data_IF_364301796301
#
_entry.id   IF_364301796301
#
_cell.length_a   1.000
_cell.length_b   1.000
_cell.length_c   1.000
_cell.angle_alpha   90.00
_cell.angle_beta   90.00
_cell.angle_gamma   90.00
#
_symmetry.space_group_name_H-M   'P 1'
#
loop_
_entity.id
_entity.type
_entity.pdbx_description
1 polymer ?
#
# COMPACT_ATOMS: atom_id res chain seq x y z
N UNK A 1 67.78 -9.65 10.94
CA UNK A 1 66.72 -9.35 12.13
C UNK A 1 65.98 -8.01 12.05
N UNK A 2 64.83 -8.04 11.03
CA UNK A 2 63.80 -7.09 11.78
C UNK A 2 62.90 -6.91 10.51
N UNK A 3 61.50 -7.28 11.93
CA UNK A 3 60.05 -7.36 11.24
C UNK A 3 59.67 -6.10 10.73
N UNK A 4 59.39 -6.19 9.28
CA UNK A 4 58.10 -5.53 8.99
C UNK A 4 57.04 -6.49 7.97
N UNK A 5 55.86 -6.16 8.64
CA UNK A 5 54.40 -6.77 7.96
C UNK A 5 53.69 -6.18 9.08
N UNK A 6 52.56 -6.05 8.57
CA UNK A 6 51.00 -5.57 8.58
C UNK A 6 50.70 -4.14 9.05
N UNK A 7 50.55 -3.09 7.99
CA UNK A 7 49.25 -2.26 7.28
C UNK A 7 48.99 -2.33 6.40
N UNK A 8 47.93 -2.94 5.79
CA UNK A 8 47.31 -2.47 4.60
C UNK A 8 46.47 -3.79 3.98
N UNK A 9 45.54 -3.60 4.77
CA UNK A 9 44.24 -4.96 4.80
C UNK A 9 43.18 -4.43 5.08
N UNK A 10 42.49 -3.02 5.61
CA UNK A 10 41.57 -2.76 5.65
C UNK A 10 40.71 -1.33 4.68
N UNK A 11 41.51 -0.82 3.66
CA UNK A 11 41.07 0.32 3.14
C UNK A 11 40.05 -0.43 1.84
N UNK A 12 39.96 -1.64 1.68
CA UNK A 12 39.20 -2.72 0.53
C UNK A 12 38.04 -2.89 0.51
N UNK A 13 37.49 -3.18 1.58
CA UNK A 13 35.95 -3.36 1.86
C UNK A 13 34.97 -2.38 1.72
N UNK A 14 35.69 -0.80 2.44
CA UNK A 14 34.56 0.07 2.31
C UNK A 14 34.03 0.43 0.86
N UNK A 15 35.02 0.30 -0.57
CA UNK A 15 34.19 0.59 -1.84
C UNK A 15 33.66 -0.05 -2.57
N UNK A 16 33.69 -1.66 -2.14
CA UNK A 16 32.09 -2.67 -2.83
C UNK A 16 31.10 -2.48 -2.31
N UNK A 17 30.95 -1.97 -1.26
CA UNK A 17 29.49 -2.14 -0.46
C UNK A 17 28.79 -0.61 -0.65
N UNK A 18 29.46 0.55 -1.39
CA UNK A 18 28.76 1.64 -2.12
C UNK A 18 28.18 1.69 -3.49
N UNK A 19 28.57 0.73 -4.27
CA UNK A 19 28.44 0.28 -5.56
C UNK A 19 27.27 -0.43 -5.46
N UNK A 20 26.65 -1.25 -4.83
CA UNK A 20 25.55 -2.59 -4.38
C UNK A 20 24.20 -2.29 -4.51
N UNK A 21 23.88 -1.49 -3.89
CA UNK A 21 22.55 -1.09 -4.01
C UNK A 21 21.08 -0.94 -4.86
N UNK A 22 22.18 -0.27 -6.12
CA UNK A 22 21.65 0.04 -7.33
C UNK A 22 21.51 -1.12 -7.96
N UNK A 23 22.45 -1.63 -8.02
CA UNK A 23 22.67 -3.45 -8.92
C UNK A 23 21.65 -4.35 -8.24
N UNK A 24 21.20 -4.48 -6.90
CA UNK A 24 20.52 -4.86 -6.15
C UNK A 24 19.25 -3.87 -6.81
N UNK A 25 18.81 -3.04 -6.50
CA UNK A 25 17.33 -2.61 -6.98
C UNK A 25 17.07 -3.26 -8.51
N UNK A 26 18.18 -2.71 -9.38
CA UNK A 26 17.95 -3.16 -10.65
C UNK A 26 17.32 -4.63 -10.85
N UNK A 27 17.88 -5.66 -10.09
CA UNK A 27 17.61 -6.92 -9.93
C UNK A 27 16.43 -7.41 -9.52
N UNK A 28 15.61 -6.39 -8.43
CA UNK A 28 14.74 -6.89 -7.80
C UNK A 28 13.50 -6.95 -8.72
N UNK A 29 12.48 -7.79 -8.08
CA UNK A 29 10.80 -7.25 -8.34
C UNK A 29 10.00 -6.63 -7.56
N UNK A 30 10.28 -5.44 -7.39
CA UNK A 30 9.39 -4.26 -7.13
C UNK A 30 8.12 -4.13 -7.08
N UNK A 31 7.20 -4.17 -6.17
CA UNK A 31 5.56 -4.73 -6.14
C UNK A 31 5.03 -3.70 -5.21
N UNK A 32 4.64 -2.58 -5.62
CA UNK A 32 3.77 -1.54 -5.00
C UNK A 32 2.13 -2.41 -4.70
N UNK A 33 1.42 -2.31 -3.42
CA UNK A 33 0.46 -3.52 -3.47
C UNK A 33 -0.20 -2.02 -3.29
N UNK A 34 -0.57 -0.96 -2.90
CA UNK A 34 -1.62 0.02 -3.73
C UNK A 34 -1.56 1.86 -3.45
N UNK A 35 -2.19 1.48 -4.84
CA UNK A 35 -1.72 3.18 -5.33
C UNK A 35 -3.04 3.63 -5.62
N UNK A 36 -3.51 5.07 -5.50
CA UNK A 36 -4.82 5.96 -6.34
C UNK A 36 -4.91 6.01 -7.01
N UNK A 37 -3.89 6.58 -8.03
CA UNK A 37 -3.53 7.32 -9.44
C UNK A 37 -4.54 7.43 -10.21
N UNK A 38 -6.30 6.11 -9.80
CA UNK A 38 -6.69 5.72 -10.85
C UNK A 38 -7.84 7.39 -10.64
N UNK A 39 -8.47 7.39 -9.17
CA UNK A 39 -9.19 8.48 -8.38
C UNK A 39 -8.59 9.95 -8.77
N UNK A 40 -7.14 10.26 -8.55
CA UNK A 40 -6.61 11.24 -8.15
C UNK A 40 -6.48 11.95 -9.37
N UNK A 41 -5.87 11.09 -10.15
CA UNK A 41 -5.30 11.59 -11.89
C UNK A 41 -6.24 11.08 -12.71
N UNK A 42 -6.34 9.74 -12.95
CA UNK A 42 -6.98 8.92 -14.37
C UNK A 42 -7.98 9.36 -15.00
N UNK A 43 -8.92 9.43 -13.41
CA UNK A 43 -10.57 9.88 -13.50
C UNK A 43 -10.63 10.98 -14.07
N UNK A 44 -9.68 12.22 -13.52
CA UNK A 44 -10.27 13.31 -13.92
C UNK A 44 -9.38 13.63 -15.12
N UNK A 45 -8.89 12.86 -15.91
CA UNK A 45 -8.48 12.78 -17.39
C UNK A 45 -6.65 13.21 -17.40
N UNK A 46 -6.04 13.71 -16.42
CA UNK A 46 -4.98 13.32 -16.72
C UNK A 46 -4.25 12.52 -17.47
N UNK A 47 -3.08 12.64 -18.29
CA UNK A 47 -2.66 12.00 -18.72
C UNK A 47 -0.84 11.33 -18.28
N UNK A 48 -1.21 10.02 -17.65
CA UNK A 48 -0.33 9.49 -16.90
C UNK A 48 0.79 9.29 -18.02
N UNK A 49 0.74 8.83 -18.97
CA UNK A 49 1.75 9.02 -20.19
C UNK A 49 3.05 9.52 -19.95
N UNK A 50 2.67 10.67 -19.30
CA UNK A 50 3.82 11.93 -19.43
C UNK A 50 3.50 12.20 -18.03
N UNK A 51 4.93 12.70 -17.56
CA UNK A 51 5.47 13.15 -16.22
C UNK A 51 4.80 14.65 -15.92
N UNK A 52 3.79 14.15 -15.07
CA UNK A 52 2.88 15.28 -14.02
C UNK A 52 3.26 16.21 -13.28
N UNK A 53 3.19 17.24 -13.07
CA UNK A 53 3.65 17.99 -12.02
C UNK A 53 2.87 18.18 -10.85
N UNK A 54 1.44 17.12 -10.52
CA UNK A 54 1.24 16.71 -9.10
C UNK A 54 0.93 15.63 -9.33
N UNK A 55 0.50 15.05 -8.04
CA UNK A 55 0.13 13.62 -7.73
C UNK A 55 1.54 12.67 -7.07
N UNK A 56 1.40 11.52 -7.39
CA UNK A 56 2.56 10.62 -6.66
C UNK A 56 3.28 9.49 -8.14
N UNK A 57 1.91 9.82 -9.07
CA UNK A 57 2.77 8.43 -10.38
C UNK A 57 2.19 9.21 -11.33
N UNK A 58 3.15 8.13 -12.40
CA UNK A 58 2.88 8.80 -13.64
C UNK A 58 3.79 7.21 -14.27
N UNK A 59 3.57 7.32 -15.40
CA UNK A 59 4.71 6.17 -16.00
C UNK A 59 5.79 6.28 -16.13
N UNK A 60 6.35 7.43 -16.24
CA UNK A 60 8.04 7.58 -16.43
C UNK A 60 8.52 7.61 -14.55
N UNK A 61 7.81 7.87 -14.01
CA UNK A 61 8.04 7.95 -12.65
C UNK A 61 8.44 6.43 -11.98
N UNK A 62 7.10 5.60 -12.67
CA UNK A 62 7.12 4.15 -12.36
C UNK A 62 8.50 3.56 -12.83
N UNK A 63 8.77 4.09 -14.28
CA UNK A 63 9.56 3.48 -14.90
C UNK A 63 10.81 3.79 -14.01
N UNK A 64 10.78 5.31 -13.76
CA UNK A 64 12.35 5.65 -12.92
C UNK A 64 12.99 5.08 -11.77
N UNK A 65 11.46 4.99 -10.64
CA UNK A 65 11.08 4.10 -9.63
C UNK A 65 11.30 2.38 -9.35
N UNK A 66 11.60 1.95 -10.77
CA UNK A 66 12.23 0.65 -11.02
C UNK A 66 10.97 -0.31 -10.38
N UNK A 67 9.88 0.23 -10.69
CA UNK A 67 8.41 -0.16 -10.37
C UNK A 67 7.70 -1.66 -11.32
N UNK A 68 7.89 -2.59 -11.15
CA UNK A 68 7.87 -3.61 -12.19
C UNK A 68 6.41 -4.32 -11.98
N UNK A 69 5.64 -4.26 -10.85
CA UNK A 69 4.07 -4.20 -10.71
C UNK A 69 3.34 -3.44 -9.82
N UNK A 70 2.45 -2.64 -9.61
CA UNK A 70 1.72 -1.64 -9.56
C UNK A 70 0.37 -2.10 -9.17
N UNK A 71 -0.25 -2.31 -7.97
CA UNK A 71 -1.68 -2.51 -7.69
C UNK A 71 -2.36 -0.95 -8.12
N UNK A 72 -3.37 -0.71 -8.97
CA UNK A 72 -3.93 -0.01 -9.44
C UNK A 72 -5.09 0.42 -8.25
N UNK A 73 -5.44 1.15 -7.39
CA UNK A 73 -7.24 0.81 -6.82
C UNK A 73 -8.14 1.40 -7.27
N UNK A 74 -9.29 0.82 -7.55
CA UNK A 74 -10.49 1.73 -7.74
C UNK A 74 -11.10 1.71 -5.96
N UNK A 75 -10.57 2.95 -5.91
CA UNK A 75 -11.77 3.27 -4.78
C UNK A 75 -13.14 4.21 -4.95
N UNK A 76 -13.91 4.43 -3.99
CA UNK A 76 -15.35 5.38 -3.53
C UNK A 76 -15.16 5.71 -2.42
N UNK A 77 -15.40 6.69 -2.49
CA UNK A 77 -16.42 7.49 -0.87
C UNK A 77 -17.55 6.87 -0.65
N UNK A 78 -17.57 5.98 0.26
CA UNK A 78 -19.21 5.25 1.01
C UNK A 78 -19.98 6.21 0.72
N UNK A 79 -19.83 7.60 1.72
CA UNK A 79 -20.67 8.45 1.73
C UNK A 79 -21.19 9.34 0.18
N UNK A 80 -20.29 9.51 -0.97
CA UNK A 80 -20.58 10.27 -1.38
C UNK A 80 -21.54 8.64 -3.28
N UNK A 81 -21.30 7.88 -2.85
CA UNK A 81 -21.05 6.60 -3.67
C UNK A 81 -22.04 5.52 -3.12
N UNK A 82 -23.36 6.33 -2.06
CA UNK A 82 -24.30 4.85 -1.83
C UNK A 82 -24.62 4.15 -2.23
N UNK A 83 -25.26 4.84 -4.02
CA UNK A 83 -25.91 3.93 -5.44
C UNK A 83 -24.85 4.49 -6.23
N UNK A 84 -25.23 3.32 -6.91
CA UNK A 84 -24.26 3.44 -8.32
C UNK A 84 -22.74 3.24 -8.18
N UNK A 85 -22.26 3.04 -7.01
CA UNK A 85 -20.80 2.25 -6.48
C UNK A 85 -20.11 1.45 -7.44
N UNK A 86 -21.02 -0.04 -7.82
CA UNK A 86 -20.49 -0.25 -8.94
C UNK A 86 -20.22 -0.03 -10.33
N UNK A 87 -21.40 1.07 -10.89
CA UNK A 87 -20.92 1.32 -11.82
C UNK A 87 -19.92 2.21 -11.65
N UNK A 88 -19.62 3.34 -10.54
CA UNK A 88 -18.15 3.81 -10.47
C UNK A 88 -17.44 3.45 -10.61
N UNK A 89 -17.25 2.20 -10.22
CA UNK A 89 -15.84 1.26 -10.18
C UNK A 89 -15.71 0.95 -11.73
N UNK A 90 -16.69 0.35 -12.01
CA UNK A 90 -16.69 0.23 -14.05
C UNK A 90 -16.04 1.26 -14.53
N UNK A 91 -16.54 2.60 -14.71
CA UNK A 91 -15.66 3.83 -14.90
C UNK A 91 -14.54 4.01 -14.80
N UNK A 92 -13.94 3.67 -13.17
CA UNK A 92 -12.38 3.42 -13.03
C UNK A 92 -11.45 2.86 -13.66
N UNK A 93 -12.20 1.18 -14.07
CA UNK A 93 -12.10 0.22 -14.99
C UNK A 93 -11.48 0.79 -16.62
N UNK A 94 -12.74 1.64 -16.85
CA UNK A 94 -12.72 1.66 -18.26
C UNK A 94 -11.67 2.89 -18.44
N UNK A 95 -11.42 3.53 -17.23
CA UNK A 95 -10.57 4.89 -17.41
C UNK A 95 -9.15 4.04 -17.41
N UNK A 96 -8.88 3.56 -16.79
CA UNK A 96 -7.36 2.52 -16.48
C UNK A 96 -7.25 1.58 -17.79
N UNK A 97 -8.02 0.98 -17.95
CA UNK A 97 -8.36 0.15 -19.36
C UNK A 97 -7.64 1.13 -20.99
N UNK A 98 -8.47 2.34 -20.62
CA UNK A 98 -8.03 3.42 -21.58
C UNK A 98 -6.24 3.63 -21.85
N UNK A 99 -5.88 4.19 -20.46
CA UNK A 99 -3.89 4.52 -20.41
C UNK A 99 -3.42 2.83 -20.63
N UNK A 100 -4.23 1.74 -20.24
CA UNK A 100 -3.21 0.93 -20.92
C UNK A 100 -3.09 0.41 -22.28
N UNK A 101 -4.37 0.85 -23.47
CA UNK A 101 -4.61 0.80 -24.79
C UNK A 101 -3.82 1.68 -25.15
N UNK A 102 -3.19 2.78 -24.42
CA UNK A 102 -2.27 3.74 -24.97
C UNK A 102 -0.99 3.59 -24.68
N UNK A 103 -0.94 3.11 -23.86
CA UNK A 103 0.94 2.81 -23.72
C UNK A 103 0.89 1.08 -23.74
N UNK A 104 0.80 0.24 -24.47
CA UNK A 104 1.40 -1.33 -24.82
C UNK A 104 1.91 -1.22 -24.32
N UNK A 105 3.61 -0.91 -24.82
CA UNK A 105 4.74 -0.43 -24.80
C UNK A 105 5.18 -0.40 -23.66
N UNK A 106 4.94 0.30 -22.52
CA UNK A 106 5.05 0.42 -21.30
C UNK A 106 4.48 -0.47 -20.12
N UNK A 107 3.70 -0.65 -20.17
CA UNK A 107 2.27 -1.09 -19.09
C UNK A 107 1.26 -2.10 -19.61
N UNK A 108 1.01 -3.02 -19.21
CA UNK A 108 0.09 -4.17 -19.51
C UNK A 108 -0.63 -4.44 -18.54
N UNK A 109 -1.94 -5.26 -18.61
CA UNK A 109 -2.55 -5.38 -17.12
C UNK A 109 -2.27 -7.17 -17.52
N UNK A 110 -2.19 -7.68 -16.10
CA UNK A 110 -1.77 -8.55 -15.39
C UNK A 110 -2.59 -9.67 -14.61
N UNK A 111 -3.45 -10.27 -15.04
CA UNK A 111 -4.47 -11.27 -14.30
C UNK A 111 -3.90 -12.17 -13.60
N UNK A 112 -2.91 -13.00 -13.59
CA UNK A 112 -2.14 -13.82 -12.99
C UNK A 112 -0.81 -13.92 -12.96
N UNK A 113 -0.73 -14.36 -11.89
CA UNK A 113 1.21 -14.32 -11.59
C UNK A 113 1.91 -14.67 -12.50
N UNK A 114 1.81 -15.90 -13.37
CA UNK A 114 2.54 -16.40 -14.66
C UNK A 114 2.25 -15.40 -15.60
N UNK A 115 1.83 -14.08 -15.33
CA UNK A 115 1.44 -13.34 -16.37
C UNK A 115 3.03 -12.32 -15.97
N UNK A 116 3.04 -11.85 -14.71
CA UNK A 116 4.20 -11.25 -14.44
C UNK A 116 5.80 -11.42 -14.72
N UNK A 117 6.76 -12.69 -14.74
CA UNK A 117 7.72 -13.05 -15.40
C UNK A 117 7.76 -12.12 -16.96
N UNK A 118 6.63 -13.04 -17.75
CA UNK A 118 6.59 -12.40 -19.69
C UNK A 118 6.19 -11.02 -19.41
N UNK A 119 5.78 -10.18 -18.47
CA UNK A 119 5.27 -8.68 -18.76
C UNK A 119 6.66 -7.95 -18.45
N UNK A 120 7.22 -8.50 -17.61
CA UNK A 120 8.88 -7.97 -16.78
C UNK A 120 10.00 -8.28 -18.15
N UNK A 121 10.24 -9.38 -18.42
CA UNK A 121 10.68 -9.51 -19.33
C UNK A 121 10.78 -8.66 -20.40
N UNK A 122 9.73 -8.61 -21.04
CA UNK A 122 9.08 -7.53 -21.75
C UNK A 122 9.36 -6.11 -21.79
N UNK A 123 10.43 -6.00 -20.51
CA UNK A 123 10.51 -4.72 -20.31
C UNK A 123 9.00 -3.53 -19.82
N UNK A 124 8.44 -4.25 -19.27
CA UNK A 124 6.65 -3.16 -18.93
C UNK A 124 6.91 -3.42 -17.82
N UNK A 125 5.49 -2.56 -17.12
CA UNK A 125 5.18 -2.77 -16.00
C UNK A 125 3.95 -3.17 -15.66
N UNK A 126 3.56 -4.55 -14.74
CA UNK A 126 2.74 -4.95 -14.77
C UNK A 126 1.70 -4.48 -14.14
N UNK A 127 0.69 -3.94 -14.59
CA UNK A 127 -0.90 -3.19 -13.76
C UNK A 127 -1.33 -4.19 -13.56
N UNK A 128 -1.96 -4.55 -12.22
CA UNK A 128 -2.64 -5.41 -11.57
C UNK A 128 -3.85 -4.23 -10.41
N UNK A 129 -5.06 -4.89 -10.62
CA UNK A 129 -6.38 -4.43 -10.08
C UNK A 129 -6.96 -4.29 -8.38
N UNK A 130 -6.92 -3.99 -7.93
CA UNK A 130 -7.22 -3.91 -6.47
C UNK A 130 -8.70 -2.87 -6.74
N UNK A 131 -9.39 -3.75 -5.84
CA UNK A 131 -10.86 -2.83 -5.48
C UNK A 131 -10.78 -2.36 -3.79
N UNK A 132 -11.05 -1.21 -3.75
CA UNK A 132 -10.76 -0.49 -2.19
C UNK A 132 -12.39 0.06 -1.47
N UNK A 133 -13.26 -0.54 -1.51
CA UNK A 133 -14.00 -1.00 -0.43
C UNK A 133 -15.00 -1.42 -0.87
N UNK A 134 -15.81 -2.24 -0.06
CA UNK A 134 -17.17 -3.47 -0.31
C UNK A 134 -18.12 -3.02 -0.66
N UNK A 135 -18.40 -1.56 -0.57
CA UNK A 135 -19.79 -1.06 -1.18
C UNK A 135 -19.62 -0.86 -2.67
N UNK A 136 -18.64 -1.16 -3.37
CA UNK A 136 -18.49 -0.65 -4.80
C UNK A 136 -19.00 -2.23 -5.46
N UNK A 137 -19.50 -3.16 -4.59
CA UNK A 137 -20.04 -4.91 -5.05
C UNK A 137 -21.68 -4.57 -4.82
N UNK A 138 -21.95 -3.39 -3.91
CA UNK A 138 -23.60 -3.22 -3.85
C UNK A 138 -23.92 -4.20 -3.25
N UNK A 139 -23.54 -5.08 -2.23
CA UNK A 139 -24.37 -6.49 -1.27
C UNK A 139 -24.48 -7.56 -2.60
N UNK A 140 -23.57 -7.52 -3.67
CA UNK A 140 -23.94 -8.41 -4.96
C UNK A 140 -22.92 -9.72 -5.21
N UNK A 141 -23.11 -10.98 -4.44
CA UNK A 141 -21.84 -11.58 -5.29
C UNK A 141 -21.79 -11.51 -7.30
N UNK A 142 -23.02 -11.51 -8.02
CA UNK A 142 -22.74 -11.56 -9.08
C UNK A 142 -21.27 -10.00 -9.78
N UNK A 143 -21.94 -8.59 -9.14
CA UNK A 143 -21.04 -8.16 -9.37
C UNK A 143 -19.42 -8.17 -8.78
N UNK A 144 -19.00 -9.01 -7.41
CA UNK A 144 -17.86 -9.07 -6.97
C UNK A 144 -17.14 -9.74 -8.26
N UNK A 145 -17.79 -10.61 -8.75
CA UNK A 145 -17.59 -11.98 -10.25
C UNK A 145 -17.31 -11.17 -11.20
N UNK A 146 -17.99 -10.05 -11.50
CA UNK A 146 -17.80 -9.15 -12.92
C UNK A 146 -16.85 -8.43 -12.51
N UNK A 147 -16.17 -8.23 -11.10
CA UNK A 147 -15.06 -7.14 -10.98
C UNK A 147 -13.45 -8.02 -11.51
N UNK A 148 -14.00 -9.32 -10.57
CA UNK A 148 -13.04 -9.96 -10.83
C UNK A 148 -12.88 -10.71 -12.26
N UNK A 149 -13.91 -10.76 -13.20
CA UNK A 149 -13.37 -10.97 -14.28
C UNK A 149 -12.66 -9.47 -15.32
N UNK A 150 -13.27 -8.79 -14.69
CA UNK A 150 -12.51 -7.33 -15.26
C UNK A 150 -10.81 -7.52 -15.30
N UNK A 151 -10.99 -8.03 -13.85
CA UNK A 151 -9.11 -8.32 -13.66
C UNK A 151 -8.94 -7.70 -12.24
N UNK A 152 -10.17 -7.65 -11.48
CA UNK A 152 -9.44 -6.91 -10.03
C UNK A 152 -8.94 -8.21 -9.09
N UNK A 153 -8.09 -8.44 -8.60
CA UNK A 153 -7.20 -9.12 -8.07
C UNK A 153 -7.40 -9.31 -6.15
N UNK A 154 -7.51 -8.08 -5.75
CA UNK A 154 -8.22 -8.33 -4.37
C UNK A 154 -9.48 -7.14 -4.18
N UNK A 155 -10.15 -7.45 -3.00
CA UNK A 155 -11.22 -6.51 -2.66
C UNK A 155 -10.84 -6.42 -0.98
N UNK A 156 -10.51 -4.95 -1.17
CA UNK A 156 -10.91 -4.24 0.89
C UNK A 156 -12.12 -4.07 0.89
N UNK A 157 -12.48 -4.75 2.14
CA UNK A 157 -13.69 -5.28 2.69
C UNK A 157 -14.67 -4.29 2.34
N UNK A 158 -14.19 -2.95 3.34
CA UNK A 158 -14.70 -1.77 3.88
C UNK A 158 -13.54 -0.35 3.95
N UNK A 159 -13.78 0.81 3.10
CA UNK A 159 -13.09 1.59 3.45
C UNK A 159 -13.52 2.10 5.04
N UNK A 160 -13.84 3.35 5.09
CA UNK A 160 -13.70 4.60 6.54
C UNK A 160 -15.30 4.21 7.15
N UNK A 161 -16.04 3.85 6.45
CA UNK A 161 -17.83 3.26 7.25
C UNK A 161 -17.86 2.04 7.65
N UNK A 162 -18.82 1.24 8.04
CA UNK A 162 -19.62 0.54 8.26
C UNK A 162 -20.80 -0.08 7.21
N UNK A 163 -20.81 -1.01 6.17
CA UNK A 163 -21.25 -1.72 5.52
C UNK A 163 -22.23 -2.83 6.11
N UNK A 164 -23.15 -2.96 5.67
CA UNK A 164 -24.59 -4.08 6.10
C UNK A 164 -24.02 -4.86 6.29
N UNK A 165 -22.96 -5.29 6.02
CA UNK A 165 -22.15 -7.25 6.10
C UNK A 165 -20.81 -6.86 6.49
N UNK A 166 -20.26 -5.60 6.91
CA UNK A 166 -18.80 -5.90 7.52
C UNK A 166 -18.41 -4.14 8.05
N UNK A 167 -17.88 -4.42 9.50
CA UNK A 167 -17.27 -3.08 10.09
C UNK A 167 -16.55 -2.66 9.45
N UNK A 168 -16.07 -1.55 9.60
CA UNK A 168 -14.97 -0.58 9.11
C UNK A 168 -13.76 -0.22 10.54
N UNK A 169 -12.64 -0.01 10.49
CA UNK A 169 -11.85 0.21 11.74
C UNK A 169 -12.31 1.50 12.07
N UNK A 170 -12.05 2.81 11.44
CA UNK A 170 -12.74 4.11 11.63
C UNK A 170 -14.05 4.57 12.16
N UNK A 171 -15.08 3.28 12.17
CA UNK A 171 -16.42 3.32 13.13
C UNK A 171 -16.20 3.00 14.25
N UNK A 172 -15.52 1.70 14.61
CA UNK A 172 -15.25 1.08 15.40
C UNK A 172 -14.69 2.13 16.74
N UNK A 173 -13.84 2.83 16.78
CA UNK A 173 -12.75 4.40 17.41
C UNK A 173 -13.76 4.94 18.07
N UNK A 174 -14.92 5.16 16.60
CA UNK A 174 -15.81 6.51 17.06
C UNK A 174 -16.89 6.07 18.19
N UNK A 175 -17.37 4.78 18.47
CA UNK A 175 -18.43 4.02 18.88
C UNK A 175 -17.92 3.08 19.81
N UNK A 176 -16.89 3.54 21.53
CA UNK A 176 -16.37 3.25 22.42
C UNK A 176 -17.31 1.99 22.91
N UNK A 177 -18.23 1.62 22.79
CA UNK A 177 -19.09 0.92 23.56
C UNK A 177 -19.69 -0.45 22.58
N UNK A 178 -19.39 -0.41 21.56
CA UNK A 178 -19.79 -1.73 20.37
C UNK A 178 -18.60 -1.43 19.34
N UNK A 179 -18.00 -2.47 19.56
CA UNK A 179 -16.92 -2.80 18.61
C UNK A 179 -17.58 -3.53 17.75
N UNK A 180 -18.60 -3.45 16.97
CA UNK A 180 -18.98 -3.79 15.61
C UNK A 180 -19.39 -4.67 15.74
N UNK A 181 -20.27 -5.26 14.54
CA UNK A 181 -20.94 -6.52 14.77
C UNK A 181 -19.94 -7.57 13.80
N UNK A 182 -18.72 -7.39 13.10
CA UNK A 182 -18.23 -7.89 12.22
C UNK A 182 -18.63 -8.26 10.89
N UNK A 183 -18.08 -8.97 10.47
CA UNK A 183 -19.10 -10.03 9.14
C UNK A 183 -20.83 -10.64 9.59
N UNK A 184 -21.69 -10.01 8.50
CA UNK A 184 -23.10 -10.87 8.52
C UNK A 184 -22.60 -12.10 8.06
N UNK A 185 -23.94 -12.80 7.95
CA UNK A 185 -23.68 -14.34 7.21
C UNK A 185 -23.51 -13.97 5.75
N UNK A 186 -23.99 -12.53 5.45
CA UNK A 186 -23.80 -12.45 4.09
C UNK A 186 -22.77 -11.53 3.52
N UNK A 187 -21.82 -11.64 4.10
CA UNK A 187 -20.28 -11.24 4.46
C UNK A 187 -19.41 -12.58 4.58
N UNK A 188 -19.81 -13.54 5.76
CA UNK A 188 -19.45 -14.47 5.27
C UNK A 188 -19.95 -15.12 4.12
N UNK A 189 -20.56 -15.33 3.37
CA UNK A 189 -20.58 -15.74 1.69
C UNK A 189 -19.86 -14.94 0.81
N UNK A 190 -19.69 -13.92 0.73
CA UNK A 190 -18.79 -12.86 -0.01
C UNK A 190 -17.56 -13.65 0.14
N UNK A 191 -16.79 -13.73 1.58
CA UNK A 191 -15.79 -14.14 1.74
C UNK A 191 -15.30 -15.53 1.00
N UNK A 192 -16.49 -16.04 1.32
CA UNK A 192 -15.89 -17.49 0.32
C UNK A 192 -15.94 -17.59 -0.67
N UNK A 193 -16.74 -16.69 -1.16
CA UNK A 193 -16.86 -16.18 -2.48
C UNK A 193 -15.66 -15.93 -3.62
N UNK A 194 -14.92 -14.87 -2.68
CA UNK A 194 -13.71 -14.70 -2.73
C UNK A 194 -12.39 -15.72 -2.61
N UNK A 195 -12.37 -16.91 -1.98
CA UNK A 195 -11.79 -18.13 -1.52
C UNK A 195 -11.80 -18.30 -3.57
N UNK A 196 -13.08 -19.04 -3.16
CA UNK A 196 -13.38 -20.13 -4.58
C UNK A 196 -13.10 -19.22 -5.90
N UNK A 197 -13.39 -17.41 -5.87
CA UNK A 197 -12.47 -17.15 -7.58
C UNK A 197 -11.02 -16.98 -7.40
N UNK A 198 -10.54 -17.15 -6.50
CA UNK A 198 -8.75 -17.09 -5.84
C UNK A 198 -8.67 -15.53 -6.13
N UNK A 199 -9.63 -14.42 -5.87
CA UNK A 199 -9.42 -13.02 -5.05
C UNK A 199 -9.08 -12.95 -3.78
N UNK A 200 -7.84 -11.92 -3.29
CA UNK A 200 -7.11 -12.03 -2.73
C UNK A 200 -8.21 -11.19 -1.34
N UNK A 201 -8.88 -11.11 -0.25
CA UNK A 201 -9.13 -10.80 1.00
C UNK A 201 -8.33 -9.82 1.72
N UNK A 202 -8.28 -8.44 1.08
CA UNK A 202 -7.87 -7.33 2.07
C UNK A 202 -8.56 -6.67 3.25
N UNK A 203 -8.02 -6.57 4.28
CA UNK A 203 -8.43 -6.51 5.52
C UNK A 203 -7.77 -4.89 6.13
N UNK A 204 -7.33 -4.29 5.30
CA UNK A 204 -6.78 -2.81 5.46
C UNK A 204 -8.34 -2.16 5.84
N UNK A 205 -8.48 -1.28 6.60
CA UNK A 205 -9.45 -0.86 7.20
C UNK A 205 -10.33 -1.54 7.65
N UNK A 206 -10.40 -2.46 7.48
CA UNK A 206 -11.58 -3.60 8.49
C UNK A 206 -11.61 -2.85 9.76
N UNK A 207 -12.65 -3.37 10.58
CA UNK A 207 -12.54 -3.37 11.78
C UNK A 207 -12.56 -4.89 13.00
N UNK A 208 -11.81 -4.29 14.16
CA UNK A 208 -11.07 -5.76 14.43
C UNK A 208 -11.74 -6.97 14.51
N UNK A 209 -13.19 -6.49 14.63
CA UNK A 209 -14.15 -7.98 14.74
C UNK A 209 -14.52 -8.60 13.47
N UNK A 210 -14.05 -7.64 12.45
CA UNK A 210 -14.43 -8.07 11.09
C UNK A 210 -13.16 -8.70 10.46
N UNK A 211 -11.77 -8.38 10.97
CA UNK A 211 -11.09 -8.99 10.69
C UNK A 211 -10.65 -10.37 11.49
N UNK A 212 -11.10 -10.89 12.45
CA UNK A 212 -11.18 -11.95 13.20
C UNK A 212 -12.48 -12.99 12.69
N UNK A 213 -13.10 -12.00 12.29
CA UNK A 213 -14.30 -12.86 11.68
C UNK A 213 -13.80 -13.72 10.65
N UNK A 214 -12.80 -13.20 9.39
CA UNK A 214 -12.46 -13.47 8.05
C UNK A 214 -10.96 -13.94 8.21
N UNK A 215 -10.27 -14.17 9.78
CA UNK A 215 -9.37 -15.02 10.09
C UNK A 215 -9.69 -16.30 10.20
N UNK A 216 -11.21 -16.41 10.64
CA UNK A 216 -11.84 -17.94 10.98
C UNK A 216 -12.35 -18.52 10.22
N UNK A 217 -12.77 -17.64 8.21
CA UNK A 217 -13.51 -18.28 7.61
C UNK A 217 -12.69 -18.37 6.46
N UNK A 218 -11.45 -17.69 6.16
CA UNK A 218 -10.80 -17.68 4.40
C UNK A 218 -9.67 -18.67 5.16
N UNK A 219 -9.88 -19.91 3.73
CA UNK A 219 -9.15 -21.20 3.65
C UNK A 219 -7.93 -20.33 2.29
N UNK A 220 -7.75 -19.38 2.28
CA UNK A 220 -6.33 -18.64 1.91
C UNK A 220 -5.80 -17.40 2.33
N UNK A 221 -4.59 -17.50 2.49
CA UNK A 221 -3.81 -16.08 3.28
C UNK A 221 -4.42 -14.91 2.73
N UNK A 222 -4.86 -13.85 3.61
CA UNK A 222 -5.16 -12.41 3.44
C UNK A 222 -4.24 -11.76 3.42
N UNK A 223 -4.66 -10.58 2.78
CA UNK A 223 -3.96 -9.33 2.58
C UNK A 223 -4.03 -8.26 3.43
N UNK A 224 -3.24 -7.20 4.05
CA UNK A 224 -2.99 -6.17 4.44
C UNK A 224 -2.45 -5.49 3.59
N UNK A 225 -3.55 -4.91 2.74
CA UNK A 225 -2.43 -3.97 1.49
C UNK A 225 -1.83 -2.49 1.78
N UNK A 226 -2.48 -1.81 2.76
CA UNK A 226 -1.73 -0.72 3.61
C UNK A 226 -1.83 -0.64 4.71
N UNK A 227 -0.86 -0.90 5.24
CA UNK A 227 -1.16 -0.71 6.93
C UNK A 227 -0.07 -0.60 7.53
N UNK A 228 -0.01 -0.14 9.46
CA UNK A 228 1.20 -0.26 9.83
C UNK A 228 1.16 -0.59 10.78
N UNK A 229 2.66 -0.42 12.41
CA UNK A 229 2.21 -1.51 13.28
C UNK A 229 1.71 -0.48 14.86
N UNK A 230 0.26 -0.59 15.09
CA UNK A 230 -0.11 0.38 16.41
C UNK A 230 0.79 0.34 16.86
N UNK A 231 1.70 -0.48 17.58
CA UNK A 231 2.98 -0.14 18.99
C UNK A 231 3.66 1.18 18.46
N UNK A 232 3.74 1.32 17.31
CA UNK A 232 4.56 2.42 16.94
C UNK A 232 3.97 3.64 17.20
N UNK A 233 3.01 3.60 16.48
CA UNK A 233 1.97 4.70 16.30
C UNK A 233 0.23 4.52 16.07
N UNK A 234 -0.11 4.54 17.62
CA UNK A 234 -1.90 3.77 17.87
C UNK A 234 -2.29 4.81 16.77
N UNK A 235 -2.88 4.13 16.05
CA UNK A 235 -3.89 4.94 14.88
C UNK A 235 -4.92 3.41 14.33
N UNK A 236 -5.95 3.58 14.45
CA UNK A 236 -6.99 2.39 13.98
C UNK A 236 -6.83 1.58 12.84
N UNK A 237 -6.20 2.38 11.67
CA UNK A 237 -5.67 2.08 10.25
C UNK A 237 -4.66 0.95 10.60
N UNK A 238 -3.62 0.93 11.92
CA UNK A 238 -2.51 0.07 11.97
C UNK A 238 -2.80 -1.05 12.97
N UNK A 239 -2.11 -2.22 12.96
CA UNK A 239 -2.61 -3.77 13.18
C UNK A 239 -2.00 -3.41 14.48
N UNK A 240 -2.59 -4.02 15.30
CA UNK A 240 -1.76 -4.28 16.90
C UNK A 240 -1.28 -5.76 17.59
N UNK A 241 -0.79 -6.01 17.76
CA UNK A 241 0.28 -7.14 17.99
C UNK A 241 -0.45 -8.56 17.92
N UNK A 242 -1.58 -8.68 18.33
CA UNK A 242 -2.82 -9.85 18.13
C UNK A 242 -2.96 -9.76 16.88
N UNK A 243 -3.44 -8.92 16.17
CA UNK A 243 -4.28 -9.33 14.46
C UNK A 243 -2.39 -9.40 14.10
N UNK A 244 -1.30 -9.04 14.06
CA UNK A 244 -0.28 -9.21 13.60
C UNK A 244 -0.45 -10.98 13.52
N UNK A 245 0.08 -11.35 14.71
CA UNK A 245 0.33 -12.76 14.75
C UNK A 245 -1.20 -13.48 14.38
N UNK A 246 -1.93 -12.92 14.48
CA UNK A 246 -3.15 -14.27 13.70
C UNK A 246 -3.22 -13.71 12.05
N UNK A 247 -2.11 -12.45 12.00
CA UNK A 247 -2.08 -12.36 9.69
C UNK A 247 -0.91 -13.46 9.67
N UNK A 248 0.30 -13.83 10.70
CA UNK A 248 1.41 -14.67 10.99
C UNK A 248 1.06 -15.91 10.63
N UNK A 249 -0.06 -16.33 11.66
CA UNK A 249 -0.67 -17.91 11.28
C UNK A 249 -1.57 -18.53 10.40
N UNK A 250 -2.36 -16.90 9.45
CA UNK A 250 -3.01 -17.28 8.52
C UNK A 250 -2.20 -17.39 7.39
N UNK A 251 -0.42 -17.32 6.90
CA UNK A 251 0.14 -16.84 6.15
C UNK A 251 0.72 -15.32 5.26
N UNK A 252 -0.39 -14.89 5.60
CA UNK A 252 -0.93 -13.50 5.39
C UNK A 252 0.09 -12.62 5.09
N UNK A 253 0.09 -11.40 4.52
CA UNK A 253 0.99 -10.60 4.50
C UNK A 253 0.33 -8.65 5.01
N UNK A 254 1.21 -7.76 5.17
CA UNK A 254 1.03 -6.75 5.41
C UNK A 254 2.00 -5.98 4.81
N UNK A 255 1.46 -5.18 3.92
CA UNK A 255 1.76 -4.17 3.10
C UNK A 255 2.39 -2.47 3.80
N UNK A 256 3.14 -2.41 3.70
CA UNK A 256 3.75 -1.11 4.91
C UNK A 256 3.04 0.63 3.76
N UNK A 257 1.96 0.78 4.88
CA UNK A 257 1.35 2.50 4.10
C UNK A 257 2.89 3.44 4.27
N UNK A 258 2.70 4.19 3.46
CA UNK A 258 3.81 5.51 3.43
C UNK A 258 3.26 6.58 3.94
N UNK A 259 1.66 6.73 4.71
CA UNK A 259 1.36 8.04 5.19
C UNK A 259 1.81 8.39 6.66
N UNK A 260 2.35 9.68 6.95
CA UNK A 260 2.93 10.38 7.37
C UNK A 260 2.20 9.89 9.08
N UNK A 261 0.56 10.37 8.98
CA UNK A 261 0.25 10.17 10.06
C UNK A 261 -0.49 8.72 10.54
N UNK A 262 -0.04 7.80 10.16
CA UNK A 262 0.21 6.09 10.59
C UNK A 262 1.82 5.63 10.43
N UNK A 263 2.63 6.42 10.42
CA UNK A 263 4.01 6.44 10.59
C UNK A 263 4.61 6.98 11.90
N UNK A 264 4.00 8.23 12.26
CA UNK A 264 4.80 9.18 13.52
C UNK A 264 3.41 9.53 14.31
N UNK A 265 3.53 9.35 15.61
CA UNK A 265 2.69 9.87 16.53
C UNK A 265 2.78 11.24 16.33
N UNK A 266 3.69 12.13 16.40
CA UNK A 266 3.90 13.43 16.72
C UNK A 266 3.62 14.09 15.03
N UNK A 267 3.48 13.52 13.67
CA UNK A 267 2.99 14.37 12.90
C UNK A 267 1.89 15.10 12.71
N UNK A 268 0.90 14.72 13.36
CA UNK A 268 -0.20 15.89 13.67
C UNK A 268 -0.31 17.42 14.41
N UNK A 269 0.72 17.06 15.49
CA UNK A 269 1.20 18.04 16.23
C UNK A 269 1.91 18.97 15.47
N UNK A 270 2.90 18.30 14.70
CA UNK A 270 3.91 19.17 13.59
C UNK A 270 3.18 19.80 12.94
N UNK A 271 2.44 18.95 12.12
CA UNK A 271 1.11 20.19 10.80
C UNK A 271 0.72 21.27 11.48
N UNK A 272 0.31 20.94 12.82
CA UNK A 272 -0.95 21.58 13.64
C UNK A 272 0.22 23.30 13.89
N UNK A 273 1.33 23.17 14.64
CA UNK A 273 2.63 23.49 15.16
C UNK A 273 3.27 24.64 14.05
N UNK A 274 3.41 23.84 13.01
CA UNK A 274 3.99 24.95 11.40
C UNK A 274 2.89 25.63 11.18
N UNK A 275 1.13 24.60 10.88
CA UNK A 275 0.56 26.10 10.57
C UNK A 275 0.09 27.30 11.50
N UNK A 276 0.00 27.14 12.25
CA UNK A 276 0.09 27.77 13.84
C UNK A 276 1.39 28.99 13.12
N UNK A 277 2.32 28.35 13.08
CA UNK A 277 3.63 29.45 13.14
C UNK A 277 3.53 30.13 12.02
N UNK A 278 3.51 29.65 10.40
CA UNK A 278 2.72 30.22 9.58
C UNK A 278 1.67 31.32 9.30
N UNK A 279 1.02 30.91 9.40
CA UNK A 279 -0.41 31.52 9.55
C UNK A 279 -1.02 32.42 10.74
N UNK A 280 -0.18 32.21 11.86
CA UNK A 280 -0.76 32.90 13.21
C UNK A 280 -2.26 33.53 13.51
N UNK A 281 -2.30 34.65 13.42
CA UNK A 281 -3.96 34.83 14.13
C UNK A 281 -4.93 34.64 12.25
N UNK A 282 -4.34 34.81 11.03
CA UNK A 282 -4.77 34.75 9.97
C UNK A 282 -5.10 32.96 9.45
N UNK A 283 -4.57 32.04 10.57
CA UNK A 283 -5.15 30.63 10.34
C UNK A 283 -6.24 30.12 10.49
N UNK A 284 -7.27 29.20 9.76
CA UNK A 284 -8.40 28.72 9.91
C UNK A 284 -8.03 27.29 10.86
N UNK A 285 -8.18 27.55 11.94
CA UNK A 285 -8.11 26.38 12.87
C UNK A 285 -9.14 25.58 12.94
N UNK A 286 -10.26 25.55 13.08
CA UNK A 286 -11.08 24.83 12.34
C UNK A 286 -10.81 23.90 11.39
N UNK A 287 -10.25 23.76 10.44
CA UNK A 287 -9.83 22.74 9.00
C UNK A 287 -9.13 21.65 10.07
N UNK A 288 -9.74 20.13 9.43
CA UNK A 288 -8.88 19.15 10.12
C UNK A 288 -7.24 19.23 9.26
N UNK A 289 -6.28 18.60 10.32
CA UNK A 289 -4.85 18.34 10.03
C UNK A 289 -4.22 18.26 8.59
N UNK A 290 -5.17 16.97 7.80
CA UNK A 290 -4.92 17.01 6.65
C UNK A 290 -5.35 18.22 5.60
N UNK A 291 -6.12 19.21 5.89
CA UNK A 291 -7.07 20.38 5.10
C UNK A 291 -6.05 21.35 5.88
N UNK A 292 -5.04 21.68 6.82
CA UNK A 292 -3.93 22.14 6.96
C UNK A 292 -2.83 22.28 6.95
N UNK A 293 -2.42 20.86 6.47
CA UNK A 293 -1.13 20.43 5.83
C UNK A 293 -1.54 20.72 4.28
N UNK A 294 -2.84 20.62 3.42
CA UNK A 294 -2.84 21.03 2.10
C UNK A 294 -2.28 22.41 1.94
N UNK A 295 -2.69 24.04 2.90
CA UNK A 295 -2.44 24.94 3.06
C UNK A 295 -1.09 25.62 3.41
N UNK A 296 -0.08 24.08 3.59
CA UNK A 296 1.39 24.83 4.28
C UNK A 296 2.33 24.85 3.00
N UNK A 297 3.10 25.52 2.76
CA UNK A 297 3.96 25.73 1.53
C UNK A 297 4.59 24.51 1.91
N UNK A 298 5.25 24.11 0.38
CA UNK A 298 5.71 22.98 0.28
C UNK A 298 6.90 22.47 1.17
N UNK A 299 7.89 23.23 1.09
CA UNK A 299 9.18 23.01 2.07
C UNK A 299 8.29 22.64 3.46
N UNK A 300 7.11 23.58 4.41
CA UNK A 300 6.83 22.98 5.25
C UNK A 300 6.01 21.90 5.99
N UNK A 301 5.23 21.45 4.54
CA UNK A 301 4.81 20.01 4.31
C UNK A 301 5.79 18.85 3.91
N UNK A 302 6.94 19.03 3.73
CA UNK A 302 8.35 18.45 3.58
C UNK A 302 8.55 18.27 5.04
N UNK A 303 8.91 19.31 5.88
CA UNK A 303 9.05 19.02 7.20
C UNK A 303 8.63 18.66 8.52
N UNK A 304 6.68 18.99 8.01
CA UNK A 304 5.69 18.30 8.45
C UNK A 304 5.89 16.46 8.52
N UNK A 305 6.53 16.10 7.16
CA UNK A 305 6.23 14.66 6.83
C UNK A 305 7.11 13.31 7.76
N UNK A 306 6.46 12.01 7.86
CA UNK A 306 7.62 11.47 8.41
C UNK A 306 9.28 11.13 7.77
N UNK A 307 10.15 10.59 8.38
CA UNK A 307 11.51 10.77 7.67
C UNK A 307 11.07 9.23 7.37
N UNK A 308 12.07 8.65 6.24
CA UNK A 308 12.40 7.27 5.83
C UNK A 308 12.74 6.70 6.91
N UNK A 309 14.00 6.54 7.99
CA UNK A 309 14.38 6.08 9.12
C UNK A 309 12.44 5.76 10.11
N UNK A 310 11.58 6.30 10.50
CA UNK A 310 10.25 6.34 10.48
C UNK A 310 9.43 4.97 9.91
N UNK A 311 9.46 5.23 8.64
CA UNK A 311 9.37 4.14 8.21
C UNK A 311 9.77 2.66 8.24
N UNK A 312 10.95 2.64 8.19
CA UNK A 312 12.12 1.51 8.36
C UNK A 312 12.03 1.13 9.92
N UNK A 313 11.82 1.71 10.79
CA UNK A 313 11.21 1.27 12.32
C UNK A 313 10.22 0.60 12.57
N UNK A 314 8.98 0.64 11.66
CA UNK A 314 7.54 0.17 11.28
C UNK A 314 7.97 -0.97 10.48
N UNK A 315 8.93 -1.02 9.61
CA UNK A 315 9.80 -2.40 8.54
C UNK A 315 10.03 -2.96 9.55
N UNK A 316 11.07 -3.24 10.70
CA UNK A 316 12.02 -3.48 11.71
C UNK A 316 10.85 -4.27 12.63
N UNK A 317 10.01 -3.37 13.52
CA UNK A 317 9.02 -3.83 14.06
C UNK A 317 8.18 -5.12 13.81
N UNK A 318 7.49 -4.74 12.62
CA UNK A 318 6.78 -5.88 11.63
C UNK A 318 7.64 -7.09 11.46
N UNK A 319 9.09 -7.13 11.12
CA UNK A 319 9.70 -7.85 10.12
C UNK A 319 9.52 -9.29 11.44
N UNK A 320 10.16 -8.42 12.88
CA UNK A 320 10.40 -8.87 13.92
C UNK A 320 8.94 -9.60 14.78
N UNK A 321 7.76 -9.38 14.56
CA UNK A 321 7.06 -9.76 14.77
C UNK A 321 6.20 -10.82 14.29
N UNK A 322 6.12 -10.51 12.90
CA UNK A 322 5.23 -11.93 11.74
C UNK A 322 6.41 -12.69 11.24
N UNK A 323 7.81 -11.76 10.91
CA UNK A 323 8.87 -12.15 10.39
C UNK A 323 8.95 -11.92 8.78
N UNK A 324 10.18 -12.36 8.30
CA UNK A 324 10.58 -11.65 7.05
C UNK A 324 9.18 -11.84 6.01
N UNK A 325 8.64 -13.25 5.70
CA UNK A 325 8.15 -13.82 4.65
C UNK A 325 6.68 -12.89 4.88
N UNK A 326 5.78 -12.05 5.57
CA UNK A 326 4.86 -11.67 5.99
C UNK A 326 4.99 -10.02 5.87
N UNK A 327 5.87 -9.18 5.16
CA UNK A 327 5.99 -7.89 5.06
C UNK A 327 6.42 -7.30 3.39
N UNK A 328 5.66 -7.02 3.10
CA UNK A 328 5.56 -6.12 1.66
C UNK A 328 5.37 -4.65 2.01
N UNK A 329 5.33 -4.00 0.33
CA UNK A 329 5.19 -2.42 0.42
C UNK A 329 3.09 -2.41 0.12
N UNK A 330 2.62 -1.36 0.21
CA UNK A 330 1.46 -0.78 -0.25
C UNK A 330 2.01 0.32 0.35
N UNK A 331 2.73 1.07 -0.74
CA UNK A 331 2.40 2.96 -0.51
C UNK A 331 1.30 3.69 -0.40
N UNK A 332 0.17 3.27 -0.72
CA UNK A 332 -0.93 4.47 -0.94
C UNK A 332 -0.85 5.83 -1.28
N UNK A 333 0.29 5.74 -2.23
CA UNK A 333 0.42 6.94 -3.08
C UNK A 333 -0.72 7.55 -4.21
N UNK A 334 -1.20 8.33 -3.86
CA UNK A 334 -2.29 9.30 -4.64
C UNK A 334 -3.37 8.81 -3.70
N UNK A 335 -3.53 8.60 -2.44
CA UNK A 335 -4.55 8.31 -1.78
C UNK A 335 -3.84 9.13 -0.37
N UNK A 336 -2.78 9.27 -0.13
CA UNK A 336 -2.18 10.29 1.25
C UNK A 336 -1.61 11.59 0.93
N UNK A 337 -1.73 12.74 1.38
CA UNK A 337 -0.97 13.65 0.91
C UNK A 337 0.52 14.10 1.51
N UNK A 338 0.81 13.11 2.48
CA UNK A 338 2.17 13.14 3.55
C UNK A 338 3.18 11.82 3.12
N UNK A 339 3.07 11.66 2.50
CA UNK A 339 4.83 10.40 2.42
C UNK A 339 5.46 10.75 3.15
N UNK A 340 6.53 10.20 3.35
CA UNK A 340 8.19 10.35 4.07
C UNK A 340 8.89 10.80 3.54
N UNK A 341 9.61 11.45 4.04
CA UNK A 341 11.29 12.26 3.56
C UNK A 341 11.50 11.42 2.68
N UNK A 342 12.50 11.52 1.75
CA UNK A 342 13.18 10.80 0.41
C UNK A 342 12.19 9.65 -0.08
N UNK A 343 10.60 9.68 -0.11
CA UNK A 343 9.55 8.70 -0.92
C UNK A 343 8.92 9.47 -1.29
N UNK A 344 8.96 11.12 -1.90
CA UNK A 344 7.75 11.64 -1.88
C UNK A 344 7.04 11.57 -3.47
N UNK A 345 7.69 10.38 -4.11
CA UNK A 345 6.20 9.57 -5.05
C UNK A 345 7.46 8.64 -5.81
N UNK A 346 6.17 7.72 -6.62
CA UNK A 346 6.99 6.15 -7.31
C UNK A 346 8.56 6.24 -7.75
N UNK A 347 8.98 7.15 -8.12
CA UNK A 347 10.21 7.42 -8.75
C UNK A 347 11.42 7.00 -8.14
N UNK A 348 10.90 7.32 -5.85
CA UNK A 348 11.73 7.25 -5.25
C UNK A 348 12.05 5.86 -4.60
N UNK A 349 11.91 5.08 -5.22
CA UNK A 349 11.71 3.35 -4.23
C UNK A 349 13.46 2.51 -4.59
N UNK A 350 14.06 3.33 -5.47
CA UNK A 350 15.21 2.55 -5.07
C UNK A 350 16.07 3.28 -3.64
N UNK A 351 15.46 4.49 -3.11
CA UNK A 351 15.95 4.80 -1.73
C UNK A 351 15.31 4.01 -0.70
N UNK A 352 14.60 3.83 -0.89
CA UNK A 352 13.51 2.31 -0.06
C UNK A 352 14.64 1.31 0.19
N UNK A 353 14.70 0.58 -1.14
CA UNK A 353 15.94 -0.38 -1.20
C UNK A 353 17.06 0.04 -0.51
N UNK A 354 17.63 1.39 -1.01
CA UNK A 354 19.30 1.56 -0.18
C UNK A 354 18.78 1.53 0.87
N UNK A 355 17.79 2.31 1.76
CA UNK A 355 18.25 2.30 2.87
C UNK A 355 17.50 0.95 3.50
N UNK A 356 16.63 0.02 3.32
CA UNK A 356 16.98 -1.22 3.70
C UNK A 356 18.38 -2.05 3.50
N UNK A 357 19.02 -1.77 2.61
CA UNK A 357 20.30 -2.47 2.61
C UNK A 357 21.23 -1.97 3.71
N UNK A 358 21.59 -0.19 4.03
CA UNK A 358 22.02 0.26 4.95
C UNK A 358 21.62 -0.02 6.62
N UNK A 359 20.06 -0.40 6.51
CA UNK A 359 19.57 -1.14 7.79
C UNK A 359 19.92 -2.86 8.09
N UNK A 360 20.98 -3.03 6.97
CA UNK A 360 21.45 -4.70 7.76
C UNK A 360 20.49 -5.43 6.73
N UNK A 361 19.35 -5.42 5.71
CA UNK A 361 18.70 -6.60 5.42
C UNK A 361 19.60 -7.07 4.38
N UNK A 362 19.46 -8.62 3.90
CA UNK A 362 20.36 -9.45 2.88
C UNK A 362 19.22 -8.93 1.43
N UNK A 363 19.87 -9.57 1.04
CA UNK A 363 19.57 -8.98 -0.82
C UNK A 363 18.30 -9.60 -0.81
N UNK A 364 17.96 -11.16 -0.33
CA UNK A 364 16.86 -11.78 -0.65
C UNK A 364 15.93 -11.40 0.74
N UNK A 365 16.10 -10.57 1.77
CA UNK A 365 15.18 -9.93 2.45
C UNK A 365 14.32 -9.20 2.02
N UNK A 366 15.28 -8.19 1.40
CA UNK A 366 14.60 -6.90 0.44
C UNK A 366 14.06 -7.50 -0.72
N UNK A 367 14.01 -8.35 -1.07
CA UNK A 367 13.16 -9.13 -2.49
C UNK A 367 12.48 -9.54 -1.87
N UNK A 368 12.15 -10.16 -0.65
CA UNK A 368 11.00 -10.21 0.11
C UNK A 368 10.01 -8.96 0.48
N UNK A 369 10.38 -8.06 0.58
CA UNK A 369 9.78 -7.07 1.35
C UNK A 369 9.40 -6.46 0.02
N UNK A 370 10.61 -6.12 -1.00
CA UNK A 370 10.12 -5.18 -2.24
C UNK A 370 9.13 -5.60 -3.15
N UNK A 371 9.22 -7.05 -3.07
CA UNK A 371 7.91 -7.69 -3.90
C UNK A 371 7.39 -9.14 -3.60
N UNK A 372 8.44 -9.97 -3.19
CA UNK A 372 8.16 -11.25 -3.86
C UNK A 372 7.36 -12.05 -2.34
N UNK A 373 6.81 -11.70 -0.91
CA UNK A 373 5.80 -11.80 -0.31
C UNK A 373 4.36 -11.40 -0.65
N UNK A 374 4.40 -10.29 -1.71
CA UNK A 374 3.37 -9.96 -2.00
C UNK A 374 2.79 -10.72 -3.05
N UNK A 375 3.47 -11.79 -4.56
CA UNK A 375 3.55 -12.05 -4.86
C UNK A 375 3.37 -13.78 -4.98
N UNK A 376 3.42 -13.77 -3.79
CA UNK A 376 3.81 -15.39 -3.03
C UNK A 376 2.45 -15.75 -2.76
N UNK A 377 1.61 -14.76 -1.65
CA UNK A 377 0.29 -14.41 -1.15
C UNK A 377 -0.77 -14.62 -2.61
N UNK A 378 -0.50 -13.81 -3.85
CA UNK A 378 -1.25 -13.98 -4.66
C UNK A 378 -1.17 -15.06 -5.67
N UNK A 379 -0.34 -15.70 -5.95
CA UNK A 379 0.09 -17.03 -6.26
C UNK A 379 -0.76 -17.94 -5.84
N UNK A 380 -0.72 -18.02 -4.21
CA UNK A 380 -1.34 -18.88 -3.06
C UNK A 380 -2.87 -18.81 -2.88
N UNK A 381 -3.36 -17.61 -3.27
CA UNK A 381 -5.02 -17.26 -3.66
C UNK A 381 -5.32 -18.03 -4.90
N UNK A 382 -4.66 -17.66 -6.15
CA UNK A 382 -4.94 -18.22 -7.29
C UNK A 382 -5.73 -19.52 -7.14
N UNK A 383 -6.71 -20.08 -7.79
CA UNK A 383 -7.29 -21.25 -8.31
C UNK A 383 -6.61 -21.79 -9.55
N UNK A 384 -6.03 -23.14 -9.55
CA UNK A 384 -4.78 -23.89 -10.22
C UNK A 384 -5.94 -24.58 -11.37
#
# INVERSE_FOLDING_TARGET
MKKWFCMGLILTSYSLQAQDFKTIHRDLIVVDGHNDVIIESILPGHDISNRLTTGHTDIPRLIEGGVDVQFFAVWSDDKKWQTNAFKHANDQLDALKKVLSKNPDKIVLAKYTADIDRIIGEGKIAAVIGIEGGNMIEESIANLEKLYERGARYLTLTWNYNLPWATAAAVEVLTKSDKGKGLSEHGERIIRRMNELGMMIDLSHAGEKTFYDVMRISTKPVLVSHSNAAALTPHSRNLDDKQLEALKQNGGVVGVNFYSGFLDVTYEDRVQKLYQTHFGEQGDYTLSVTRQYGKLPTNLQHEANASLSTLLDHIDYLVRKVGIDHVAIGSDFDGIESPPQGLEDVSKFPNLTKALFERGYSQDDIAKIMGLNFLRIWKENENQ
#
